data_IF_807082291655
#
_entry.id   IF_807082291655
#
_cell.length_a   1.000
_cell.length_b   1.000
_cell.length_c   1.000
_cell.angle_alpha   90.00
_cell.angle_beta   90.00
_cell.angle_gamma   90.00
#
_symmetry.space_group_name_H-M   'P 1'
#
loop_
_entity.id
_entity.type
_entity.pdbx_description
1 polymer ?
#
# COMPACT_ATOMS: atom_id res chain seq x y z
N UNK A 1 -5.38 -26.00 29.20
CA UNK A 1 -5.62 -25.16 28.99
C UNK A 1 -3.80 -24.33 28.13
N UNK A 2 -3.10 -24.81 27.10
CA UNK A 2 -1.67 -24.45 26.87
C UNK A 2 -1.79 -23.38 25.89
N UNK A 3 -0.62 -22.17 26.76
CA UNK A 3 -0.42 -21.14 26.06
C UNK A 3 -0.12 -21.07 24.65
N UNK A 4 0.16 -22.11 24.01
CA UNK A 4 0.76 -22.21 22.90
C UNK A 4 -0.20 -22.46 22.06
N UNK A 5 -1.70 -22.86 22.13
CA UNK A 5 -2.50 -22.54 21.24
C UNK A 5 -3.15 -21.47 21.28
N UNK A 6 -3.35 -20.54 22.42
CA UNK A 6 -3.56 -18.92 22.29
C UNK A 6 -2.51 -18.22 21.54
N UNK A 7 -1.26 -18.78 21.80
CA UNK A 7 -0.58 -17.83 20.43
C UNK A 7 -1.14 -18.13 18.72
N UNK A 8 -1.54 -19.77 18.85
CA UNK A 8 -1.54 -20.15 17.19
C UNK A 8 -2.73 -19.22 17.11
N UNK A 9 -3.91 -18.77 17.76
CA UNK A 9 -5.11 -18.81 17.28
C UNK A 9 -5.28 -16.99 17.43
N UNK A 10 -4.10 -16.64 17.50
CA UNK A 10 -3.85 -15.04 17.41
C UNK A 10 -3.31 -14.74 15.88
N UNK A 11 -2.54 -15.60 16.17
CA UNK A 11 -2.01 -15.61 14.40
C UNK A 11 -2.71 -15.86 13.56
N UNK A 12 -3.90 -16.87 13.80
CA UNK A 12 -4.62 -17.53 12.78
C UNK A 12 -5.87 -16.45 12.61
N UNK A 13 -6.46 -15.65 13.68
CA UNK A 13 -7.03 -14.60 13.55
C UNK A 13 -6.45 -12.88 12.88
N UNK A 14 -4.92 -12.86 13.27
CA UNK A 14 -4.63 -11.41 12.43
C UNK A 14 -4.66 -12.13 10.85
N UNK A 15 -4.44 -13.39 10.48
CA UNK A 15 -4.43 -13.76 9.08
C UNK A 15 -5.24 -13.69 8.30
N UNK A 16 -6.67 -13.94 9.01
CA UNK A 16 -8.01 -13.95 8.63
C UNK A 16 -8.36 -12.58 8.53
N UNK A 17 -8.24 -11.80 9.65
CA UNK A 17 -8.05 -10.51 9.12
C UNK A 17 -7.03 -9.54 7.98
N UNK A 18 -6.97 -10.91 6.87
CA UNK A 18 -5.89 -9.97 5.73
C UNK A 18 -6.96 -8.79 5.30
N UNK A 19 -5.77 -7.69 5.87
CA UNK A 19 -6.21 -6.63 4.81
C UNK A 19 -6.25 -7.25 3.60
N UNK A 20 -7.23 -6.97 2.87
CA UNK A 20 -7.79 -7.20 1.48
C UNK A 20 -6.73 -6.14 0.43
N UNK A 21 -5.39 -6.38 0.35
CA UNK A 21 -4.66 -5.77 -0.91
C UNK A 21 -5.35 -5.14 -2.47
N UNK A 22 -5.95 -3.84 -2.20
CA UNK A 22 -6.20 -3.49 -3.31
C UNK A 22 -5.10 -3.31 -4.08
N UNK A 23 -5.27 -3.96 -5.11
CA UNK A 23 -4.25 -3.33 -6.73
C UNK A 23 -4.88 -1.94 -7.16
N UNK A 24 -4.00 -0.84 -7.31
CA UNK A 24 -4.33 -0.16 -7.79
C UNK A 24 -3.61 0.84 -8.30
N UNK A 25 -3.50 1.42 -9.35
CA UNK A 25 -2.43 1.31 -10.26
C UNK A 25 -2.01 2.98 -9.53
N UNK A 26 -0.73 3.20 -9.80
CA UNK A 26 0.30 4.36 -9.45
C UNK A 26 -0.58 6.13 -9.83
N UNK A 27 -1.50 6.00 -10.71
CA UNK A 27 -2.21 7.14 -10.80
C UNK A 27 -3.43 7.40 -10.26
N UNK A 28 -4.62 6.61 -9.44
CA UNK A 28 -4.94 6.27 -8.92
C UNK A 28 -5.33 6.57 -7.49
N UNK A 29 -3.64 6.30 -6.66
CA UNK A 29 -2.58 6.32 -5.96
C UNK A 29 -2.85 7.79 -5.75
N UNK A 30 -1.94 8.35 -6.40
CA UNK A 30 -1.83 10.05 -6.85
C UNK A 30 -3.19 11.10 -6.94
N UNK A 31 -3.62 10.32 -7.71
CA UNK A 31 -4.88 11.37 -7.48
C UNK A 31 -5.82 11.15 -6.22
N UNK A 32 -5.99 10.23 -5.65
CA UNK A 32 -6.56 10.25 -4.43
C UNK A 32 -5.59 10.93 -3.49
N UNK A 33 -4.28 10.87 -3.45
CA UNK A 33 -3.95 11.89 -2.40
C UNK A 33 -3.96 13.49 -2.76
N UNK A 34 -3.79 13.65 -4.07
CA UNK A 34 -4.39 14.69 -4.35
C UNK A 34 -5.63 15.52 -4.14
N UNK A 35 -6.84 14.90 -3.78
CA UNK A 35 -7.95 14.99 -3.34
C UNK A 35 -7.76 15.61 -1.81
N UNK A 36 -6.61 15.75 -1.39
CA UNK A 36 -6.30 16.17 -0.06
C UNK A 36 -5.55 17.22 0.29
N UNK A 37 -4.52 17.21 -0.79
CA UNK A 37 -3.42 18.36 -0.76
C UNK A 37 -3.22 18.65 -2.02
N UNK A 38 -2.92 20.00 -2.70
CA UNK A 38 -2.46 20.49 -3.56
C UNK A 38 -0.56 20.74 -3.71
N UNK A 39 0.15 20.46 -2.66
CA UNK A 39 1.63 20.83 -2.38
C UNK A 39 1.96 18.93 -3.02
N UNK A 40 2.79 19.77 -4.35
CA UNK A 40 3.26 18.28 -4.65
C UNK A 40 4.47 17.59 -4.17
N UNK A 41 5.18 18.25 -2.66
CA UNK A 41 5.86 18.01 -1.72
C UNK A 41 5.51 17.35 -0.99
N UNK A 42 4.30 17.32 -0.22
CA UNK A 42 3.09 16.88 0.26
C UNK A 42 2.88 15.00 -0.30
N UNK A 43 2.50 15.25 -1.52
CA UNK A 43 1.44 13.88 -2.29
C UNK A 43 3.36 13.16 -1.94
N UNK A 44 4.46 13.74 -2.94
CA UNK A 44 4.99 13.04 -2.37
C UNK A 44 5.80 11.87 -1.13
N UNK A 45 5.78 13.14 -0.24
CA UNK A 45 6.06 12.52 0.83
C UNK A 45 5.35 11.91 1.50
N UNK A 46 3.61 11.89 1.32
CA UNK A 46 2.99 10.69 1.57
C UNK A 46 3.05 9.73 1.09
N UNK A 47 3.87 9.38 -0.31
CA UNK A 47 3.84 8.38 -0.67
C UNK A 47 4.75 7.61 -0.66
N UNK A 48 5.88 8.23 -0.31
CA UNK A 48 7.37 7.74 0.44
C UNK A 48 6.93 7.03 1.44
N UNK A 49 6.09 7.46 2.38
CA UNK A 49 5.96 7.57 4.07
C UNK A 49 5.17 5.64 3.84
N UNK A 50 3.86 6.03 3.09
CA UNK A 50 3.29 4.65 2.82
C UNK A 50 3.65 3.45 2.19
N UNK A 51 4.94 3.92 1.47
CA UNK A 51 5.83 2.81 0.50
C UNK A 51 6.71 2.48 1.54
N UNK A 52 7.50 3.29 2.46
CA UNK A 52 8.25 2.85 3.90
C UNK A 52 7.42 2.17 5.08
N UNK A 53 6.05 2.58 5.10
CA UNK A 53 5.40 1.51 6.26
C UNK A 53 4.83 0.21 6.24
N UNK A 54 5.04 0.09 4.45
CA UNK A 54 4.14 -1.22 3.47
C UNK A 54 2.64 -0.78 3.68
N UNK A 55 2.34 0.19 3.91
CA UNK A 55 0.83 0.38 3.71
C UNK A 55 0.60 0.28 1.80
N UNK A 56 1.27 0.58 1.26
CA UNK A 56 1.47 0.14 -0.16
C UNK A 56 3.05 -0.65 -0.35
N UNK A 57 2.68 -0.98 -1.59
CA UNK A 57 3.39 -2.55 -2.13
C UNK A 57 3.90 -2.08 -3.55
N UNK A 58 5.06 -1.72 -4.22
CA UNK A 58 4.89 -1.74 -5.63
C UNK A 58 4.73 -3.09 -6.16
N UNK A 59 3.88 -3.49 -7.27
CA UNK A 59 4.02 -4.92 -7.66
C UNK A 59 4.50 -5.03 -9.02
N UNK A 60 5.12 -4.05 -9.30
CA UNK A 60 5.75 -3.85 -10.76
C UNK A 60 6.85 -3.32 -10.87
N UNK A 61 7.90 -3.20 -12.09
CA UNK A 61 9.01 -2.32 -12.50
C UNK A 61 8.59 -1.64 -13.47
N UNK A 62 9.12 -0.27 -12.93
CA UNK A 62 8.30 1.10 -14.04
C UNK A 62 9.39 1.55 -14.43
N UNK A 63 10.72 0.95 -14.37
CA UNK A 63 11.96 1.34 -15.29
C UNK A 63 12.33 1.31 -16.41
N UNK A 64 12.32 2.44 -17.10
CA UNK A 64 11.86 2.91 -18.37
C UNK A 64 10.63 3.04 -19.30
N UNK A 65 9.82 2.47 -18.41
CA UNK A 65 8.53 2.74 -19.36
C UNK A 65 8.19 4.48 -18.94
N UNK A 66 7.53 4.71 -20.54
CA UNK A 66 6.99 6.33 -20.31
C UNK A 66 5.35 6.19 -19.46
N UNK A 67 4.71 7.72 -19.69
CA UNK A 67 3.39 7.51 -18.64
C UNK A 67 2.27 7.30 -20.12
N UNK A 68 2.73 7.61 -21.00
CA UNK A 68 2.44 7.06 -22.20
C UNK A 68 1.71 5.48 -22.62
N UNK A 69 2.81 4.75 -22.03
CA UNK A 69 2.60 3.41 -21.93
C UNK A 69 1.11 2.70 -20.95
N UNK A 70 0.33 4.08 -20.60
CA UNK A 70 -0.19 3.68 -19.44
C UNK A 70 -1.74 4.20 -19.99
N UNK A 71 -1.99 4.45 -21.22
CA UNK A 71 -3.01 5.13 -21.37
C UNK A 71 -4.40 3.90 -21.42
#
# INVERSE_FOLDING_TARGET
MSAAATTLAIRKAAEIAGTQSHEVTLLELVSAICEVTEDDREVVATIVQMLHSGEVKLCGNFRGAAVSDFD
#
